data_IF_494075528580
#
_entry.id   IF_494075528580
#
_cell.length_a   1.000
_cell.length_b   1.000
_cell.length_c   1.000
_cell.angle_alpha   90.00
_cell.angle_beta   90.00
_cell.angle_gamma   90.00
#
_symmetry.space_group_name_H-M   'P 1'
#
loop_
_entity.id
_entity.type
_entity.pdbx_description
1 polymer ?
#
# COMPACT_ATOMS: atom_id res chain seq x y z
N UNK A 1 8.21 11.73 1.41
CA UNK A 1 8.05 12.90 2.16
C UNK A 1 6.81 12.32 2.83
N UNK A 2 6.57 13.19 3.86
CA UNK A 2 5.74 12.97 5.19
C UNK A 2 4.77 13.45 5.41
N UNK A 3 4.57 14.56 4.60
CA UNK A 3 3.01 15.37 3.93
C UNK A 3 3.34 15.32 2.75
N UNK A 4 1.56 15.23 1.96
CA UNK A 4 1.79 15.17 0.46
C UNK A 4 0.29 16.40 0.28
N UNK A 5 0.98 17.00 -0.93
CA UNK A 5 -0.49 17.65 -0.85
C UNK A 5 -1.81 16.90 -1.79
N UNK A 6 -2.51 17.18 -1.08
CA UNK A 6 -4.03 16.00 -0.68
C UNK A 6 -5.47 16.82 -1.68
N UNK A 7 -4.85 17.94 -2.42
CA UNK A 7 -6.19 18.50 -3.46
C UNK A 7 -6.40 17.90 -4.04
N UNK A 8 -5.42 16.79 -4.70
CA UNK A 8 -5.73 15.60 -5.75
C UNK A 8 -6.97 14.83 -4.95
N UNK A 9 -6.92 14.69 -3.75
CA UNK A 9 -8.10 13.75 -2.95
C UNK A 9 -8.91 14.73 -2.57
N UNK A 10 -8.98 16.09 -3.09
CA UNK A 10 -10.32 17.20 -2.47
C UNK A 10 -9.61 16.97 -0.69
N UNK A 11 -8.83 17.12 -0.21
CA UNK A 11 -8.36 17.71 0.49
C UNK A 11 -8.84 19.35 1.53
N UNK A 12 -8.78 19.26 2.44
CA UNK A 12 -9.01 20.86 2.74
C UNK A 12 -8.15 21.90 3.45
N UNK A 13 -7.09 20.75 3.93
CA UNK A 13 -5.99 21.04 3.99
C UNK A 13 -5.17 22.11 3.47
N UNK A 14 -4.16 22.75 3.26
CA UNK A 14 -3.37 24.18 2.73
C UNK A 14 -2.40 22.97 2.02
N UNK A 15 -2.19 23.20 0.38
CA UNK A 15 -0.88 22.84 0.12
C UNK A 15 0.25 22.59 0.73
N UNK A 16 1.06 21.33 0.57
CA UNK A 16 1.98 21.15 1.36
C UNK A 16 2.50 20.30 1.04
N UNK A 17 4.14 20.08 0.87
CA UNK A 17 5.19 18.63 0.87
C UNK A 17 6.19 19.21 1.77
N UNK A 18 5.96 18.41 3.14
CA UNK A 18 6.79 18.27 4.08
C UNK A 18 8.17 16.68 3.50
N UNK A 19 9.35 17.12 3.52
CA UNK A 19 10.52 16.51 3.69
C UNK A 19 11.31 16.17 4.63
N UNK A 20 11.46 15.23 5.39
CA UNK A 20 12.88 15.71 6.06
C UNK A 20 13.50 14.56 5.88
N UNK A 21 15.11 14.77 6.07
CA UNK A 21 15.77 14.62 5.72
C UNK A 21 16.99 13.91 7.09
N UNK A 22 17.22 12.38 7.06
CA UNK A 22 18.20 11.66 8.06
C UNK A 22 19.12 11.55 7.33
N UNK A 23 20.20 11.37 7.87
CA UNK A 23 21.01 10.68 7.54
C UNK A 23 21.86 8.81 7.30
N UNK A 24 20.61 8.47 8.21
CA UNK A 24 20.50 6.96 7.82
C UNK A 24 18.65 6.77 8.09
N UNK A 25 18.86 5.39 7.97
CA UNK A 25 17.80 4.34 7.76
C UNK A 25 16.84 3.77 8.78
N UNK A 26 17.41 4.64 10.24
CA UNK A 26 17.20 4.19 11.76
C UNK A 26 15.38 3.82 11.91
N UNK A 27 15.57 3.33 13.16
CA UNK A 27 13.34 2.83 13.30
C UNK A 27 13.43 4.64 14.30
N UNK A 28 14.57 4.64 14.95
CA UNK A 28 14.76 6.03 15.45
C UNK A 28 14.25 7.60 14.73
N UNK A 29 14.39 7.74 13.57
CA UNK A 29 14.44 8.98 12.84
C UNK A 29 12.74 8.77 12.62
N UNK A 30 11.51 7.96 12.17
CA UNK A 30 10.75 7.95 11.36
C UNK A 30 9.69 8.61 13.18
N UNK A 31 9.92 8.04 14.06
CA UNK A 31 9.96 8.32 15.32
C UNK A 31 10.35 9.75 15.74
N UNK A 32 11.13 10.05 15.59
CA UNK A 32 11.62 11.78 16.65
C UNK A 32 10.86 12.75 15.23
N UNK A 33 11.13 12.55 14.36
CA UNK A 33 10.22 13.27 13.00
C UNK A 33 8.70 13.14 13.42
N UNK A 34 8.25 11.84 13.94
CA UNK A 34 6.46 12.12 13.61
C UNK A 34 6.45 11.99 15.58
N UNK A 35 6.93 12.58 16.02
CA UNK A 35 7.00 12.86 17.58
C UNK A 35 5.10 13.42 18.19
N UNK A 36 4.50 12.59 18.70
CA UNK A 36 3.01 13.13 19.17
C UNK A 36 2.38 13.45 17.75
N UNK A 37 2.48 12.31 16.36
CA UNK A 37 1.51 12.60 15.62
C UNK A 37 1.36 11.41 15.43
N UNK A 38 -0.45 11.18 15.13
CA UNK A 38 -1.49 9.96 15.63
C UNK A 38 -2.52 10.29 14.37
N UNK A 39 -2.69 8.75 13.50
CA UNK A 39 -3.56 8.94 12.51
C UNK A 39 -3.32 7.38 11.80
N UNK A 40 -3.03 8.22 10.46
CA UNK A 40 -2.99 7.40 9.21
C UNK A 40 -1.83 7.50 8.46
N UNK A 41 -0.80 6.54 8.86
CA UNK A 41 0.52 7.13 7.60
C UNK A 41 0.57 6.28 6.52
N UNK A 42 0.56 6.83 5.63
CA UNK A 42 0.60 5.69 4.16
C UNK A 42 2.58 5.22 3.99
N UNK A 43 2.40 4.13 4.40
CA UNK A 43 4.66 3.65 4.10
C UNK A 43 4.54 2.85 3.10
N UNK A 44 5.80 2.71 2.60
CA UNK A 44 6.21 1.86 1.40
C UNK A 44 6.85 0.28 1.80
N UNK A 45 6.09 0.18 3.15
CA UNK A 45 6.43 -1.25 3.88
C UNK A 45 8.14 -1.59 4.73
N UNK A 46 8.69 -0.09 4.80
CA UNK A 46 10.24 -0.34 5.74
C UNK A 46 9.93 -0.66 6.93
N UNK A 47 10.51 -0.99 7.51
CA UNK A 47 10.27 -2.20 9.06
C UNK A 47 10.60 -0.93 10.00
N UNK A 48 11.10 0.24 10.01
CA UNK A 48 11.63 1.40 11.21
C UNK A 48 10.06 1.96 11.54
N UNK A 49 8.83 1.52 10.46
CA UNK A 49 7.60 2.32 10.69
C UNK A 49 6.65 1.46 11.14
N UNK A 50 6.51 0.26 11.27
CA UNK A 50 5.85 -0.57 12.44
C UNK A 50 6.70 -0.46 13.95
N UNK A 51 7.95 -0.01 14.07
CA UNK A 51 8.78 0.16 15.77
C UNK A 51 7.17 1.74 15.77
N UNK A 52 7.68 2.54 15.04
CA UNK A 52 6.79 3.85 15.18
C UNK A 52 5.14 3.64 15.79
N UNK A 53 4.55 2.64 14.73
CA UNK A 53 3.63 2.39 14.48
C UNK A 53 3.30 1.80 15.89
N UNK A 54 3.56 0.17 16.78
CA UNK A 54 3.73 0.02 18.07
C UNK A 54 4.15 0.53 19.56
N UNK A 55 4.48 1.91 19.35
CA UNK A 55 4.92 3.15 20.31
C UNK A 55 4.01 4.17 19.98
N UNK A 56 3.04 4.81 19.60
CA UNK A 56 2.58 5.52 19.07
C UNK A 56 0.96 5.25 18.46
N UNK A 57 -0.25 6.24 18.84
CA UNK A 57 -1.30 6.23 18.21
C UNK A 57 -1.76 6.35 16.23
N UNK A 58 -0.10 5.74 15.63
CA UNK A 58 0.15 5.68 14.38
C UNK A 58 -0.49 3.96 14.04
N UNK A 59 -1.50 4.43 12.59
CA UNK A 59 -1.86 3.37 11.94
C UNK A 59 -1.43 3.81 10.52
N UNK A 60 -0.70 2.25 10.16
CA UNK A 60 0.06 1.86 8.77
C UNK A 60 -1.08 1.68 7.88
N UNK A 61 -0.98 2.35 6.73
CA UNK A 61 -1.77 2.33 5.65
C UNK A 61 -0.40 1.74 4.69
N UNK A 62 -0.47 0.39 4.59
CA UNK A 62 0.95 -0.10 2.76
C UNK A 62 0.02 0.19 1.37
N UNK A 63 1.11 1.09 0.97
CA UNK A 63 0.80 1.43 -0.47
C UNK A 63 0.99 0.16 -1.07
N UNK A 64 -0.03 -0.04 -2.21
CA UNK A 64 -0.05 -1.04 -3.61
C UNK A 64 0.79 -0.59 -4.60
N UNK A 65 1.46 0.54 -4.46
CA UNK A 65 2.54 0.54 -5.86
C UNK A 65 3.88 -0.38 -5.43
N UNK A 66 4.15 -0.09 -3.88
CA UNK A 66 4.91 -0.57 -4.10
C UNK A 66 4.98 -2.46 -4.02
N UNK A 67 3.97 -3.04 -3.41
CA UNK A 67 3.80 -4.15 -3.90
C UNK A 67 3.32 -4.60 -5.81
N UNK A 68 2.86 -3.91 -6.31
CA UNK A 68 2.82 -3.39 -7.52
C UNK A 68 3.94 -3.90 -8.25
N UNK A 69 5.10 -2.87 -7.54
CA UNK A 69 6.71 -3.10 -8.33
C UNK A 69 7.10 -4.17 -8.23
N UNK A 70 7.04 -5.29 -6.86
CA UNK A 70 7.62 -6.54 -7.00
C UNK A 70 6.79 -7.08 -8.28
N UNK A 71 5.51 -7.29 -8.32
CA UNK A 71 5.32 -8.00 -9.56
C UNK A 71 5.82 -7.88 -11.26
N UNK A 72 5.48 -6.54 -11.01
CA UNK A 72 6.15 -5.73 -12.46
C UNK A 72 7.92 -6.07 -13.07
N UNK A 73 8.62 -6.04 -11.86
CA UNK A 73 9.77 -6.51 -12.08
C UNK A 73 10.05 -8.07 -11.93
N UNK A 74 8.85 -8.34 -12.12
CA UNK A 74 8.72 -10.45 -12.56
C UNK A 74 8.20 -10.65 -13.69
N UNK A 75 7.23 -9.60 -14.17
CA UNK A 75 6.55 -9.60 -15.52
C UNK A 75 7.24 -9.35 -16.70
N UNK A 76 8.48 -8.24 -16.19
CA UNK A 76 8.99 -7.23 -16.81
C UNK A 76 10.34 -8.90 -17.62
N UNK A 77 10.40 -9.67 -16.59
CA UNK A 77 12.25 -10.03 -16.67
C UNK A 77 11.49 -11.24 -17.74
N UNK A 78 10.63 -11.63 -18.22
CA UNK A 78 9.75 -13.02 -18.75
C UNK A 78 8.20 -13.37 -18.92
N UNK A 79 7.59 -13.98 -18.98
CA UNK A 79 6.82 -14.99 -19.22
C UNK A 79 6.64 -15.04 -17.45
N UNK A 80 5.94 -14.33 -16.64
CA UNK A 80 5.26 -14.66 -15.64
C UNK A 80 3.70 -14.32 -14.97
N UNK A 81 2.58 -15.80 -15.31
CA UNK A 81 1.66 -15.71 -15.41
C UNK A 81 0.91 -15.05 -14.12
N UNK A 82 1.38 -15.87 -13.25
CA UNK A 82 0.75 -14.90 -11.72
C UNK A 82 1.45 -13.91 -11.79
N UNK A 83 2.28 -12.95 -11.59
CA UNK A 83 2.76 -11.84 -11.55
C UNK A 83 1.94 -10.65 -12.57
N UNK A 84 1.74 -11.74 -13.75
CA UNK A 84 0.94 -10.65 -14.70
C UNK A 84 -0.49 -10.49 -14.34
N UNK A 85 -1.32 -11.50 -13.85
CA UNK A 85 -2.89 -11.65 -13.35
C UNK A 85 -2.54 -10.69 -11.98
N UNK A 86 -1.87 -10.60 -11.07
CA UNK A 86 -1.45 -9.76 -9.82
C UNK A 86 -1.67 -8.20 -10.09
N UNK A 87 -0.82 -8.28 -11.12
CA UNK A 87 -0.75 -6.59 -11.92
C UNK A 87 -2.08 -6.32 -12.45
N UNK A 88 -2.74 -6.92 -13.58
CA UNK A 88 -4.19 -7.11 -14.09
C UNK A 88 -4.99 -6.53 -12.85
N UNK A 89 -5.29 -7.43 -11.40
CA UNK A 89 -6.15 -6.98 -10.50
C UNK A 89 -5.66 -5.86 -9.46
N UNK A 90 -4.34 -5.69 -9.29
CA UNK A 90 -3.88 -4.30 -9.36
C UNK A 90 -4.49 -3.13 -9.79
N UNK A 91 -4.16 -3.41 -11.17
CA UNK A 91 -4.65 -2.08 -12.30
C UNK A 91 -5.97 -1.92 -12.36
N UNK A 92 -7.45 -2.68 -11.72
CA UNK A 92 -8.39 -2.56 -11.22
C UNK A 92 -8.47 -1.35 -10.15
N UNK A 93 -7.69 -1.84 -9.31
CA UNK A 93 -7.60 -1.09 -7.91
C UNK A 93 -7.90 0.37 -8.28
N UNK A 94 -6.51 1.03 -9.01
CA UNK A 94 -6.10 1.92 -10.03
C UNK A 94 -6.97 2.92 -10.88
N UNK A 95 -7.99 2.10 -11.62
CA UNK A 95 -8.45 2.43 -12.56
C UNK A 95 -10.12 3.13 -11.70
N UNK A 96 -10.41 2.60 -10.82
CA UNK A 96 -11.44 2.84 -9.48
C UNK A 96 -10.96 4.31 -8.80
N UNK A 97 -9.44 4.36 -8.47
CA UNK A 97 -9.19 5.27 -7.90
C UNK A 97 -8.90 6.16 -8.71
N UNK A 98 -8.75 6.07 -10.19
CA UNK A 98 -8.96 7.83 -10.90
C UNK A 98 -10.41 8.06 -11.38
N UNK A 99 -11.32 7.27 -11.41
CA UNK A 99 -12.70 7.70 -11.94
C UNK A 99 -13.31 8.11 -10.07
N UNK A 100 -12.84 8.20 -9.40
CA UNK A 100 -13.43 8.79 -7.90
C UNK A 100 -12.16 10.10 -7.64
N UNK A 101 -11.25 10.38 -8.21
CA UNK A 101 -10.45 10.91 -8.12
C UNK A 101 -11.30 12.69 -7.42
N UNK A 102 -10.45 13.49 -6.67
CA UNK A 102 -11.45 14.68 -6.54
C UNK A 102 -12.94 14.64 -6.33
N UNK A 103 -13.26 13.75 -5.41
CA UNK A 103 -14.75 13.31 -4.97
C UNK A 103 -14.45 13.31 -3.86
N UNK A 104 -15.28 13.41 -2.84
CA UNK A 104 -14.96 13.77 -1.16
C UNK A 104 -14.75 12.62 -0.72
N UNK A 105 -14.25 12.26 0.43
CA UNK A 105 -13.91 11.13 1.26
C UNK A 105 -15.01 10.25 1.28
N UNK A 106 -16.22 10.69 2.00
CA UNK A 106 -17.33 9.48 1.93
C UNK A 106 -17.72 8.95 0.52
N UNK A 107 -18.13 9.51 -0.59
CA UNK A 107 -18.14 9.59 -2.07
C UNK A 107 -17.06 8.11 -2.45
N UNK A 108 -15.67 8.56 -2.19
CA UNK A 108 -14.60 7.86 -2.53
C UNK A 108 -14.68 6.06 -1.64
N UNK A 109 -14.96 6.57 -0.34
CA UNK A 109 -15.17 5.19 0.63
C UNK A 109 -16.55 4.81 0.17
N UNK A 110 -17.35 5.02 -0.06
CA UNK A 110 -18.51 4.21 -0.81
C UNK A 110 -18.23 3.41 -1.95
N UNK A 111 -17.65 3.81 -2.92
CA UNK A 111 -17.03 3.48 -4.29
C UNK A 111 -15.90 2.31 -3.82
N UNK A 112 -15.35 2.70 -3.07
CA UNK A 112 -13.99 1.78 -2.74
C UNK A 112 -14.90 0.36 -2.15
N UNK A 113 -15.73 0.38 -1.16
CA UNK A 113 -16.91 -0.67 -0.79
C UNK A 113 -17.37 -1.49 -1.51
N UNK A 114 -18.08 -0.66 -2.93
CA UNK A 114 -18.76 -1.07 -3.77
C UNK A 114 -18.09 -2.02 -4.70
N UNK A 115 -16.67 -1.32 -5.06
CA UNK A 115 -16.09 -1.90 -6.38
C UNK A 115 -14.84 -2.39 -6.11
N UNK A 116 -13.99 -2.19 -4.73
CA UNK A 116 -12.57 -2.13 -4.53
C UNK A 116 -12.69 -3.17 -3.77
N UNK A 117 -13.48 -3.27 -3.01
CA UNK A 117 -13.93 -4.67 -1.64
C UNK A 117 -13.36 -6.25 -1.96
N UNK A 118 -14.08 -6.65 -3.48
CA UNK A 118 -14.27 -8.07 -3.75
C UNK A 118 -12.65 -8.14 -4.54
N UNK A 119 -12.99 -7.26 -5.02
CA UNK A 119 -11.40 -6.96 -5.76
C UNK A 119 -10.05 -7.26 -4.97
N UNK A 120 -10.07 -6.77 -3.61
CA UNK A 120 -9.31 -7.32 -2.69
C UNK A 120 -9.65 -8.48 -1.75
N UNK A 121 -10.96 -8.88 -1.81
CA UNK A 121 -11.20 -9.85 -1.13
C UNK A 121 -10.40 -11.46 -2.17
N UNK A 122 -11.22 -10.91 -2.59
CA UNK A 122 -10.80 -12.25 -4.24
C UNK A 122 -9.29 -12.58 -4.31
N UNK A 123 -8.53 -11.37 -3.98
CA UNK A 123 -7.17 -11.17 -4.24
C UNK A 123 -6.10 -12.07 -3.32
N UNK A 124 -6.23 -11.46 -2.17
CA UNK A 124 -5.86 -12.69 -1.42
C UNK A 124 -5.66 -13.64 -1.04
N UNK A 125 -6.94 -14.60 -1.01
CA UNK A 125 -7.07 -15.98 -1.37
C UNK A 125 -6.10 -16.86 -2.23
N UNK A 126 -6.62 -16.13 -3.36
CA UNK A 126 -6.00 -16.20 -4.73
C UNK A 126 -4.39 -16.34 -4.71
N UNK A 127 -4.14 -15.23 -3.94
CA UNK A 127 -2.57 -15.11 -3.47
C UNK A 127 -1.85 -16.50 -2.68
N UNK A 128 -2.91 -16.64 -1.63
CA UNK A 128 -2.39 -17.84 -0.81
C UNK A 128 -2.40 -19.25 -1.44
N UNK A 129 -3.33 -19.26 -2.37
CA UNK A 129 -3.29 -20.71 -2.77
C UNK A 129 -2.66 -20.57 -3.79
N UNK A 130 -1.99 -19.21 -4.61
CA UNK A 130 -0.56 -19.42 -5.91
C UNK A 130 0.74 -19.52 -5.06
N UNK A 131 0.73 -19.07 -3.79
CA UNK A 131 2.27 -19.03 -2.93
C UNK A 131 2.21 -20.59 -2.50
N UNK A 132 0.86 -21.73 -2.37
CA UNK A 132 1.11 -23.48 -1.82
C UNK A 132 1.46 -24.06 -3.37
N UNK A 133 1.41 -23.41 -4.82
CA UNK A 133 1.57 -24.37 -6.08
C UNK A 133 2.92 -24.20 -6.45
N UNK A 134 4.04 -23.10 -6.21
CA UNK A 134 5.34 -22.97 -6.07
C UNK A 134 6.39 -23.12 -4.86
N UNK A 135 7.76 -23.25 -5.47
CA UNK A 135 8.84 -22.96 -4.45
C UNK A 135 8.72 -21.97 -3.85
N UNK A 136 8.91 -22.20 -2.47
CA UNK A 136 8.86 -21.15 -1.67
C UNK A 136 10.44 -20.19 -1.39
N UNK A 137 11.40 -20.73 -2.38
CA UNK A 137 12.57 -20.25 -2.35
C UNK A 137 12.74 -19.00 -3.91
N UNK A 138 11.79 -18.90 -4.77
CA UNK A 138 11.48 -17.95 -5.85
C UNK A 138 11.48 -16.63 -5.52
N UNK A 139 12.04 -15.59 -6.41
CA UNK A 139 10.97 -14.63 -6.01
C UNK A 139 9.73 -14.05 -6.48
N UNK A 140 9.08 -15.14 -7.13
CA UNK A 140 7.64 -15.03 -7.25
C UNK A 140 7.17 -14.96 -5.46
N UNK A 141 7.50 -16.15 -4.94
CA UNK A 141 7.24 -16.47 -3.65
C UNK A 141 7.47 -15.78 -2.59
N UNK A 142 8.60 -14.97 -2.67
CA UNK A 142 9.09 -13.66 -2.21
C UNK A 142 8.06 -12.51 -2.52
N UNK A 143 7.72 -11.97 -3.45
CA UNK A 143 6.94 -11.03 -3.97
C UNK A 143 5.50 -11.46 -3.11
N UNK A 144 5.03 -12.61 -3.40
CA UNK A 144 3.66 -13.23 -2.64
C UNK A 144 3.37 -12.87 -1.01
N UNK A 145 4.73 -13.30 -0.08
CA UNK A 145 4.75 -12.81 1.00
C UNK A 145 4.47 -11.59 1.86
N UNK A 146 5.57 -10.99 0.68
CA UNK A 146 5.36 -9.41 1.04
C UNK A 146 4.15 -8.47 0.74
N UNK A 147 3.72 -9.20 0.03
CA UNK A 147 2.17 -8.68 0.09
C UNK A 147 0.87 -9.09 1.16
N UNK A 148 1.56 -10.72 1.55
CA UNK A 148 0.47 -11.18 2.42
C UNK A 148 0.87 -11.03 3.89
N UNK A 149 2.15 -10.48 4.31
CA UNK A 149 2.39 -9.95 5.43
C UNK A 149 2.20 -8.35 5.30
N UNK A 150 1.30 -7.84 4.89
CA UNK A 150 1.17 -6.43 4.54
C UNK A 150 -0.58 -6.30 4.26
N UNK A 151 -0.75 -7.54 4.26
CA UNK A 151 -2.67 -7.21 3.69
C UNK A 151 -3.49 -6.04 4.97
N UNK A 152 -3.35 -6.20 5.99
CA UNK A 152 -4.21 -5.22 6.85
C UNK A 152 -4.08 -4.06 7.08
N UNK A 153 -2.70 -3.99 6.42
CA UNK A 153 -2.55 -1.98 6.07
C UNK A 153 -2.80 -2.20 4.49
N UNK A 154 -2.68 -2.89 3.94
CA UNK A 154 -3.20 -2.76 2.37
C UNK A 154 -4.47 -2.35 1.85
N UNK A 155 -5.24 -3.01 3.10
CA UNK A 155 -6.71 -2.92 2.69
C UNK A 155 -7.01 -1.67 3.56
N UNK A 156 -6.70 -0.81 4.13
CA UNK A 156 -6.82 0.34 5.22
C UNK A 156 -7.57 1.56 4.13
N UNK A 157 -7.40 1.61 2.96
CA UNK A 157 -7.43 2.65 1.75
C UNK A 157 -9.35 2.25 1.40
N UNK A 158 -9.84 1.12 1.95
CA UNK A 158 -11.13 0.79 1.47
C UNK A 158 -12.35 1.70 3.21
N UNK A 159 -11.35 1.59 4.11
CA UNK A 159 -12.22 2.24 5.22
C UNK A 159 -12.38 4.31 5.16
#
# INVERSE_FOLDING_TARGET
>A
AYARDDRPWHGADPPGVAYVYAPDRKAERPIAHLAGFTGILQVDGYGGYRVLADKSGVTLAFCWAHVRRRFYELAAAGPAPIASEALRRIAELYRIEDDIRGRSAEQRRAVRQEKSLSIVADLEPWLREKLGLISQKTKLAEAIRFALSRWDGLSRFLD
#
